data_IF_722954826659
#
_entry.id   IF_722954826659
#
_cell.length_a   1.000
_cell.length_b   1.000
_cell.length_c   1.000
_cell.angle_alpha   90.00
_cell.angle_beta   90.00
_cell.angle_gamma   90.00
#
_symmetry.space_group_name_H-M   'P 1'
#
loop_
_entity.id
_entity.type
_entity.pdbx_description
1 polymer ?
#
# COMPACT_ATOMS: atom_id res chain seq x y z
N UNK A 1 -11.41 -1.37 14.85
CA UNK A 1 -11.81 -0.12 13.95
C UNK A 1 -12.22 -1.40 13.05
N UNK A 2 -13.31 -1.40 11.87
CA UNK A 2 -13.57 -2.37 10.70
C UNK A 2 -13.11 -2.60 9.84
N UNK A 3 -13.14 -3.25 8.58
CA UNK A 3 -12.59 -2.52 7.00
C UNK A 3 -13.45 -2.09 6.75
N UNK A 4 -15.02 -2.77 7.23
CA UNK A 4 -16.28 -1.40 6.25
C UNK A 4 -16.21 -0.07 6.82
N UNK A 5 -16.09 0.21 7.61
CA UNK A 5 -15.55 1.33 8.73
C UNK A 5 -14.89 2.35 7.20
N UNK A 6 -13.48 1.87 7.19
CA UNK A 6 -12.32 2.25 6.75
C UNK A 6 -13.02 2.37 5.26
N UNK A 7 -13.55 1.61 4.48
CA UNK A 7 -14.23 1.76 2.94
C UNK A 7 -15.14 2.89 2.69
N UNK A 8 -16.25 3.44 3.64
CA UNK A 8 -16.74 4.56 3.77
C UNK A 8 -15.88 5.84 3.73
N UNK A 9 -15.04 5.91 4.46
CA UNK A 9 -13.99 7.06 5.42
C UNK A 9 -13.93 7.81 3.52
N UNK A 10 -13.61 9.57 3.90
CA UNK A 10 -13.34 10.00 3.01
C UNK A 10 -11.58 10.11 3.12
N UNK A 11 -11.13 10.83 2.50
CA UNK A 11 -9.68 10.99 2.19
C UNK A 11 -8.99 11.65 3.67
N UNK A 12 -9.78 12.75 3.73
CA UNK A 12 -9.62 13.35 5.44
C UNK A 12 -9.24 12.42 6.37
N UNK A 13 -11.20 11.70 6.69
CA UNK A 13 -10.58 10.83 7.90
C UNK A 13 -9.34 9.63 7.48
N UNK A 14 -9.50 8.94 6.22
CA UNK A 14 -8.31 8.20 6.20
C UNK A 14 -7.02 9.04 6.72
N UNK A 15 -7.01 10.06 6.24
CA UNK A 15 -5.99 10.71 6.70
C UNK A 15 -5.57 10.71 8.43
N UNK A 16 -6.47 11.39 9.39
CA UNK A 16 -6.41 10.93 10.37
C UNK A 16 -6.20 9.73 11.25
N UNK A 17 -6.20 8.89 10.54
CA UNK A 17 -6.32 7.14 11.21
C UNK A 17 -4.75 7.39 10.43
N UNK A 18 -4.96 7.43 9.91
CA UNK A 18 -3.37 6.62 9.00
C UNK A 18 -2.22 7.74 9.90
N UNK A 19 -2.45 8.99 10.52
CA UNK A 19 -1.41 9.94 11.29
C UNK A 19 -1.38 9.33 12.94
N UNK A 20 -2.74 8.63 13.37
CA UNK A 20 -2.89 7.95 14.42
C UNK A 20 -1.75 6.85 14.84
N UNK A 21 -0.94 7.52 16.27
CA UNK A 21 -0.23 6.33 16.30
C UNK A 21 -0.79 4.88 16.73
N UNK A 22 -0.26 3.97 16.04
CA UNK A 22 -0.71 2.80 16.40
C UNK A 22 0.52 1.63 17.04
N UNK A 23 0.66 1.02 17.89
CA UNK A 23 1.74 0.32 18.34
C UNK A 23 2.64 -0.96 16.99
N UNK A 24 3.81 -0.24 16.75
CA UNK A 24 4.56 -0.74 15.56
C UNK A 24 4.27 -2.44 15.23
N UNK A 25 3.79 -2.99 14.79
CA UNK A 25 3.88 -4.84 14.69
C UNK A 25 5.26 -4.77 13.94
N UNK A 26 5.20 -5.93 14.15
CA UNK A 26 6.16 -7.25 13.63
C UNK A 26 5.89 -6.82 11.51
N UNK A 27 6.87 -6.86 10.74
CA UNK A 27 6.38 -7.31 9.39
C UNK A 27 5.50 -8.20 9.02
N UNK A 28 4.56 -8.10 8.21
CA UNK A 28 2.90 -8.58 7.71
C UNK A 28 3.84 -10.03 7.22
N UNK A 29 3.20 -11.13 7.63
CA UNK A 29 2.98 -12.55 6.84
C UNK A 29 1.69 -13.07 6.18
N UNK A 30 2.15 -13.70 5.01
CA UNK A 30 1.38 -14.29 4.52
C UNK A 30 0.64 -13.18 3.09
N UNK A 31 -0.72 -13.59 2.86
CA UNK A 31 -1.11 -13.41 1.75
C UNK A 31 -2.53 -12.14 2.08
N UNK A 32 -2.40 -11.16 1.63
CA UNK A 32 -3.15 -9.79 1.94
C UNK A 32 -3.89 -9.08 0.32
N UNK A 33 -5.11 -9.09 0.34
CA UNK A 33 -6.12 -8.84 -0.25
C UNK A 33 -6.18 -7.23 -0.71
N UNK A 34 -5.87 -6.60 -1.15
CA UNK A 34 -5.62 -5.14 -1.37
C UNK A 34 -7.08 -4.39 -2.37
N UNK A 35 -7.28 -3.52 -1.56
CA UNK A 35 -8.63 -2.54 -2.14
C UNK A 35 -8.05 -0.81 -2.02
N UNK A 36 -7.73 -0.02 -3.59
CA UNK A 36 -7.87 1.71 -2.93
C UNK A 36 -8.94 1.85 -2.33
N UNK A 37 -8.66 2.54 -1.86
CA UNK A 37 -9.96 3.33 -1.00
C UNK A 37 -9.61 4.78 -1.11
N UNK A 38 -9.21 5.99 -1.42
CA UNK A 38 -9.47 7.19 -1.87
C UNK A 38 -7.93 7.88 -2.20
N UNK A 39 -7.65 8.73 -2.99
CA UNK A 39 -7.03 9.62 -3.50
C UNK A 39 -7.25 10.94 -2.55
N UNK A 40 -5.76 11.36 -2.63
CA UNK A 40 -5.27 12.46 -1.60
C UNK A 40 -5.01 13.89 -3.30
N UNK A 41 -5.58 14.65 -3.00
CA UNK A 41 -5.87 15.83 -4.01
C UNK A 41 -4.49 16.41 -3.71
N UNK A 42 -3.76 16.42 -4.28
CA UNK A 42 -2.25 16.69 -4.73
C UNK A 42 -2.11 17.80 -5.70
N UNK A 43 -1.12 18.37 -6.06
CA UNK A 43 -1.13 19.17 -7.47
C UNK A 43 -0.10 17.99 -7.86
N UNK A 44 0.30 16.62 -8.06
CA UNK A 44 0.80 16.04 -9.24
C UNK A 44 -0.24 15.16 -9.12
N UNK A 45 -1.93 14.98 -8.87
CA UNK A 45 -2.81 14.13 -9.07
C UNK A 45 -3.75 14.74 -9.97
N UNK A 46 -3.74 15.95 -10.67
CA UNK A 46 -4.13 16.34 -11.52
C UNK A 46 -3.40 16.16 -13.21
N UNK A 47 -2.03 15.23 -12.95
CA UNK A 47 -1.73 14.58 -14.21
C UNK A 47 -2.69 13.62 -14.22
N UNK A 48 -3.48 13.68 -16.18
CA UNK A 48 -4.80 12.78 -16.61
C UNK A 48 -3.69 11.63 -16.95
N UNK A 49 -2.50 11.48 -17.24
CA UNK A 49 -1.21 10.38 -18.01
C UNK A 49 -1.67 9.30 -16.22
N UNK A 50 -1.35 9.63 -15.42
CA UNK A 50 -1.07 9.16 -14.16
C UNK A 50 -2.07 8.50 -13.72
N UNK A 51 -3.57 9.43 -14.18
CA UNK A 51 -4.84 8.95 -13.42
C UNK A 51 -5.32 7.69 -14.57
N UNK A 52 -4.97 8.07 -15.47
CA UNK A 52 -5.18 6.54 -16.36
C UNK A 52 -4.09 5.40 -15.96
N UNK A 53 -3.18 5.47 -15.68
CA UNK A 53 -2.13 4.22 -15.65
C UNK A 53 -2.88 3.70 -14.23
N UNK A 54 -2.37 4.57 -12.87
CA UNK A 54 -3.34 4.43 -11.69
C UNK A 54 -4.55 3.75 -11.95
N UNK A 55 -5.67 4.51 -12.18
CA UNK A 55 -6.88 4.06 -12.59
C UNK A 55 -7.49 2.53 -12.97
N UNK A 56 -6.55 2.34 -14.21
CA UNK A 56 -6.81 1.33 -15.01
C UNK A 56 -6.18 0.26 -14.29
N UNK A 57 -4.67 0.56 -13.69
CA UNK A 57 -3.93 -1.10 -12.97
C UNK A 57 -4.84 -1.44 -11.41
N UNK A 58 -5.61 -0.28 -10.56
CA UNK A 58 -5.39 -0.99 -9.37
C UNK A 58 -6.91 -0.40 -9.18
N UNK A 59 -7.77 -0.29 -10.27
CA UNK A 59 -9.42 0.12 -9.49
C UNK A 59 -10.07 -0.97 -10.31
N UNK A 60 -9.63 -1.77 -11.41
CA UNK A 60 -9.96 -3.03 -12.33
C UNK A 60 -9.44 -4.11 -11.61
N UNK A 61 -8.47 -4.31 -10.85
CA UNK A 61 -7.55 -5.35 -10.97
C UNK A 61 -7.72 -5.87 -9.61
N UNK A 62 -8.51 -6.77 -9.17
CA UNK A 62 -7.82 -7.31 -7.73
C UNK A 62 -6.28 -7.64 -7.82
N UNK A 63 -5.72 -7.53 -6.68
CA UNK A 63 -4.40 -6.89 -6.38
C UNK A 63 -4.36 -7.63 -5.22
N UNK A 64 -3.23 -7.64 -4.37
CA UNK A 64 -2.70 -7.58 -3.51
C UNK A 64 -1.41 -8.40 -3.20
N UNK A 65 -0.72 -8.54 -1.76
CA UNK A 65 0.53 -8.42 -1.32
C UNK A 65 1.04 -9.52 -0.61
N UNK A 66 1.99 -10.24 -1.10
CA UNK A 66 2.57 -11.96 0.01
C UNK A 66 3.62 -10.93 0.30
N UNK A 67 3.91 -10.77 1.79
CA UNK A 67 5.00 -10.98 2.76
C UNK A 67 5.50 -11.92 3.71
N UNK A 68 7.01 -11.82 3.43
CA UNK A 68 7.55 -13.27 3.91
C UNK A 68 7.75 -13.00 5.58
N UNK A 69 7.16 -12.12 6.34
CA UNK A 69 7.23 -11.86 8.03
C UNK A 69 8.27 -11.47 7.85
N UNK A 70 9.59 -10.81 7.62
CA UNK A 70 10.72 -10.69 8.02
C UNK A 70 11.39 -9.25 7.22
N UNK A 71 11.30 -9.21 6.08
CA UNK A 71 11.89 -7.95 5.28
C UNK A 71 11.25 -7.58 3.77
N UNK A 72 10.79 -8.67 2.79
CA UNK A 72 10.27 -8.42 1.48
C UNK A 72 9.05 -9.06 1.28
N UNK A 73 8.65 -8.53 0.33
CA UNK A 73 7.22 -9.20 -0.07
C UNK A 73 7.28 -8.91 -1.42
N UNK A 74 6.02 -9.66 -2.42
CA UNK A 74 5.87 -9.23 -3.48
C UNK A 74 4.57 -9.00 -3.83
N UNK A 75 4.18 -8.53 -4.94
CA UNK A 75 2.95 -8.27 -5.79
C UNK A 75 2.24 -9.24 -6.04
N UNK A 76 0.82 -9.30 -6.00
CA UNK A 76 0.20 -10.66 -6.90
C UNK A 76 -1.09 -10.10 -7.58
N UNK A 77 -1.13 -10.54 -9.06
CA UNK A 77 -2.15 -9.86 -9.62
C UNK A 77 -3.31 -11.11 -9.74
N UNK A 78 -4.17 -10.44 -9.96
CA UNK A 78 -5.60 -11.87 -10.50
C UNK A 78 -5.53 -13.63 -9.48
N UNK A 79 -4.34 -14.17 -9.20
CA UNK A 79 -3.62 -15.37 -8.72
C UNK A 79 -2.27 -15.48 -8.08
N UNK A 80 -2.22 -16.32 -6.78
CA UNK A 80 -1.39 -16.43 -6.27
C UNK A 80 -0.07 -16.88 -6.83
N UNK A 81 0.05 -17.33 -8.03
CA UNK A 81 1.16 -17.40 -8.88
C UNK A 81 1.90 -16.43 -9.87
N UNK A 82 1.06 -15.46 -9.87
CA UNK A 82 1.90 -14.47 -11.00
C UNK A 82 2.31 -12.93 -9.98
N UNK A 83 3.17 -13.53 -9.34
CA UNK A 83 4.21 -12.62 -8.65
C UNK A 83 4.77 -11.38 -9.25
N UNK A 84 4.41 -10.25 -9.19
CA UNK A 84 4.99 -9.17 -9.90
C UNK A 84 5.68 -7.90 -9.25
N UNK A 85 6.83 -8.21 -8.67
CA UNK A 85 7.64 -6.84 -8.64
C UNK A 85 7.64 -7.10 -6.60
N UNK A 86 8.99 -7.59 -6.83
CA UNK A 86 9.51 -7.62 -5.37
C UNK A 86 9.54 -6.26 -4.81
N UNK A 87 9.16 -6.14 -3.38
CA UNK A 87 9.59 -5.28 -2.20
C UNK A 87 10.49 -5.63 -1.17
N UNK A 88 11.11 -4.56 -0.57
CA UNK A 88 11.58 -5.05 0.83
C UNK A 88 10.83 -3.70 1.34
N UNK A 89 11.12 -4.13 3.01
CA UNK A 89 10.17 -3.90 4.18
C UNK A 89 11.04 -3.60 4.53
N UNK A 90 10.99 -2.15 5.42
CA UNK A 90 12.05 -1.41 6.25
C UNK A 90 11.02 -0.83 7.38
N UNK A 91 11.17 -0.78 9.06
CA UNK A 91 10.55 0.11 10.02
C UNK A 91 11.46 1.24 9.76
N UNK A 92 10.27 2.91 9.58
CA UNK A 92 10.55 4.27 9.72
C UNK A 92 9.54 4.99 9.75
N UNK A 93 10.10 6.35 10.05
CA UNK A 93 9.12 7.35 9.53
C UNK A 93 8.49 7.67 8.47
N UNK A 94 7.51 7.80 8.20
CA UNK A 94 6.72 7.89 7.09
C UNK A 94 7.29 9.15 6.19
N UNK A 95 7.46 9.15 4.99
CA UNK A 95 8.11 10.10 3.99
C UNK A 95 6.87 11.73 4.87
N UNK A 96 5.90 11.17 3.91
CA UNK A 96 4.19 12.12 3.18
C UNK A 96 4.09 12.40 5.31
N UNK A 97 3.91 11.87 6.09
CA UNK A 97 3.40 12.21 7.49
C UNK A 97 4.49 12.37 8.77
N UNK A 98 4.37 13.20 9.70
CA UNK A 98 4.87 12.88 11.39
C UNK A 98 4.19 11.41 11.82
N UNK A 99 4.88 10.40 11.33
CA UNK A 99 4.25 9.12 12.09
C UNK A 99 5.46 8.16 11.82
N UNK A 100 5.37 6.97 12.29
CA UNK A 100 6.34 5.43 11.85
C UNK A 100 5.24 4.76 11.41
N UNK A 101 5.78 4.14 10.43
CA UNK A 101 5.41 3.49 9.27
C UNK A 101 6.29 2.09 8.82
N UNK A 102 6.06 1.31 8.16
CA UNK A 102 6.48 0.33 7.04
C UNK A 102 6.72 1.19 6.07
N UNK A 103 8.03 1.27 5.23
CA UNK A 103 8.23 1.56 4.36
C UNK A 103 8.21 0.59 3.60
N UNK A 104 8.01 -0.10 2.26
CA UNK A 104 8.18 -0.56 1.00
C UNK A 104 9.03 0.32 -0.09
N UNK A 105 9.93 -0.59 -0.24
CA UNK A 105 10.70 0.13 -1.55
C UNK A 105 11.10 -1.30 -2.48
N UNK A 106 11.20 -0.92 -3.47
CA UNK A 106 11.23 -1.64 -4.92
C UNK A 106 12.60 -1.55 -6.02
N UNK A 107 13.52 -1.29 -4.93
CA UNK A 107 14.88 -1.17 -5.79
C UNK A 107 15.24 -2.54 -6.39
N UNK A 108 15.04 -3.18 -5.26
CA UNK A 108 15.18 -4.76 -5.81
C UNK A 108 14.59 -5.79 -7.03
N UNK A 109 13.12 -5.26 -7.04
CA UNK A 109 12.35 -5.45 -8.04
C UNK A 109 12.84 -5.75 -9.26
N UNK A 110 12.46 -6.62 -9.98
CA UNK A 110 12.96 -7.34 -11.61
C UNK A 110 11.73 -6.07 -12.23
N UNK A 111 11.68 -5.11 -12.35
CA UNK A 111 10.33 -4.05 -12.97
C UNK A 111 11.67 -3.38 -13.86
N UNK A 112 11.04 -3.33 -14.83
CA UNK A 112 11.59 -2.00 -15.71
C UNK A 112 12.00 -0.80 -15.01
N UNK A 113 12.96 -0.51 -15.21
CA UNK A 113 14.12 0.97 -14.57
C UNK A 113 13.01 2.27 -14.32
N UNK A 114 11.70 2.63 -14.87
CA UNK A 114 11.04 3.68 -14.74
C UNK A 114 10.27 3.30 -14.00
N UNK A 115 9.70 1.94 -13.71
CA UNK A 115 8.61 1.34 -12.29
C UNK A 115 9.41 1.30 -10.82
N UNK A 116 10.62 0.97 -11.21
CA UNK A 116 11.19 0.81 -9.52
C UNK A 116 11.56 2.18 -9.21
N UNK A 117 12.20 3.37 -9.77
CA UNK A 117 11.56 4.67 -9.34
C UNK A 117 10.49 5.12 -9.08
N UNK A 118 9.35 4.50 -9.52
CA UNK A 118 8.24 5.33 -9.37
C UNK A 118 7.16 4.83 -8.00
N UNK A 119 7.37 3.91 -7.87
CA UNK A 119 6.22 3.68 -6.93
C UNK A 119 7.00 3.78 -5.69
N UNK A 120 6.54 3.88 -4.04
CA UNK A 120 6.79 4.19 -2.98
C UNK A 120 5.44 4.01 -2.02
N UNK A 121 5.43 2.70 -0.96
CA UNK A 121 4.16 2.60 -0.31
C UNK A 121 4.96 2.64 0.88
N UNK A 122 3.60 2.80 2.34
CA UNK A 122 3.83 2.84 3.49
C UNK A 122 2.56 2.60 3.91
N UNK A 123 3.16 1.22 5.26
CA UNK A 123 1.97 0.53 5.51
C UNK A 123 2.11 1.33 7.19
N UNK A 124 0.62 1.04 7.62
CA UNK A 124 0.73 1.21 9.23
C UNK A 124 -0.66 0.18 9.27
N UNK A 125 -0.40 -0.60 10.23
CA UNK A 125 -1.36 -1.57 11.36
C UNK A 125 -2.29 -0.62 11.94
N UNK A 126 -3.35 -1.16 11.05
CA UNK A 126 -4.67 -0.51 12.23
C UNK A 126 -4.93 -1.76 13.39
N UNK A 127 -5.06 -2.95 12.95
CA UNK A 127 -5.51 -4.37 13.42
C UNK A 127 -4.98 -5.32 13.14
N UNK A 128 -4.04 -6.95 13.75
CA UNK A 128 -3.48 -8.00 13.39
C UNK A 128 -4.34 -8.42 11.58
N UNK A 129 -5.38 -7.95 11.72
CA UNK A 129 -5.94 -8.27 10.44
C UNK A 129 -5.87 -7.04 9.17
N UNK A 130 -6.09 -5.87 9.22
CA UNK A 130 -5.95 -4.61 8.90
C UNK A 130 -4.92 -4.25 8.41
N UNK A 131 -4.61 -3.20 7.41
CA UNK A 131 -3.22 -2.51 7.52
C UNK A 131 -3.82 -1.28 6.21
N UNK A 132 -3.46 -0.40 6.96
CA UNK A 132 -3.82 0.86 5.75
C UNK A 132 -2.76 1.46 5.27
N UNK A 133 -2.40 1.18 4.01
CA UNK A 133 -1.23 1.88 3.36
C UNK A 133 -1.52 3.34 2.62
N UNK A 134 -0.25 3.88 2.45
CA UNK A 134 -0.46 5.08 1.64
C UNK A 134 0.74 4.83 0.44
N UNK A 135 0.14 4.80 -0.83
CA UNK A 135 0.70 4.72 -2.05
C UNK A 135 1.00 5.93 -2.40
N UNK A 136 2.06 6.03 -3.02
CA UNK A 136 2.77 7.38 -3.05
C UNK A 136 3.51 7.02 -4.80
N UNK A 137 3.98 8.03 -5.68
CA UNK A 137 4.41 7.80 -6.59
C UNK A 137 5.61 8.84 -6.06
N UNK A 138 7.05 8.13 -6.46
CA UNK A 138 8.72 8.72 -5.84
C UNK A 138 8.88 10.00 -6.40
N UNK A 139 8.00 11.01 -6.73
CA UNK A 139 8.40 12.30 -6.65
C UNK A 139 8.68 13.13 -5.62
N UNK A 140 9.01 14.61 -5.83
CA UNK A 140 9.67 15.23 -4.50
C UNK A 140 8.11 15.80 -3.62
N UNK A 141 8.45 15.63 -2.60
CA UNK A 141 7.20 16.31 -1.36
C UNK A 141 6.02 16.84 -1.82
N UNK A 142 4.68 16.20 -2.03
CA UNK A 142 3.79 17.32 -2.53
C UNK A 142 3.45 17.65 -4.27
N UNK A 143 4.58 16.76 -4.86
CA UNK A 143 4.26 16.70 -6.62
C UNK A 143 3.67 15.21 -6.92
N UNK A 144 3.76 14.46 -5.83
CA UNK A 144 3.33 13.07 -6.54
C UNK A 144 1.93 12.61 -6.31
N UNK A 145 1.34 11.85 -7.21
CA UNK A 145 -0.37 11.25 -6.32
C UNK A 145 -0.21 10.37 -5.20
N UNK A 146 -0.89 10.72 -4.21
CA UNK A 146 -0.92 9.88 -3.22
C UNK A 146 -2.84 9.44 -3.11
N UNK A 147 -2.32 7.91 -2.82
CA UNK A 147 -3.54 7.41 -2.34
C UNK A 147 -3.88 6.77 -1.31
N UNK A 148 -4.55 6.25 -0.64
CA UNK A 148 -5.02 5.65 0.65
C UNK A 148 -5.38 4.09 -0.50
N UNK A 149 -4.89 3.00 0.44
CA UNK A 149 -5.41 1.39 0.14
C UNK A 149 -5.08 0.99 1.26
N UNK A 150 -6.24 -0.59 1.43
CA UNK A 150 -6.38 -1.30 2.30
C UNK A 150 -6.03 -2.31 2.06
N UNK A 151 -5.10 -3.25 2.94
CA UNK A 151 -4.77 -4.46 2.78
C UNK A 151 -5.53 -5.30 4.12
N UNK A 152 -6.64 -6.21 3.44
CA UNK A 152 -7.08 -7.51 4.52
C UNK A 152 -6.48 -8.36 4.32
N UNK A 153 -6.08 -9.33 5.86
CA UNK A 153 -5.35 -10.35 5.46
C UNK A 153 -6.45 -11.85 4.91
N UNK A 154 -5.95 -12.35 3.89
CA UNK A 154 -6.67 -13.38 3.36
C UNK A 154 -6.42 -14.43 4.50
N UNK A 155 -7.21 -15.08 5.04
CA UNK A 155 -7.03 -16.41 6.33
C UNK A 155 -6.74 -17.62 5.27
N UNK A 156 -5.83 -18.14 5.61
CA UNK A 156 -5.51 -19.52 4.92
C UNK A 156 -6.47 -20.40 5.01
N UNK A 157 -7.54 -20.94 3.79
CA UNK A 157 -8.15 -22.12 4.52
C UNK A 157 -7.73 -23.23 5.43
N UNK A 158 -8.52 -23.39 6.71
CA UNK A 158 -7.97 -24.19 7.61
C UNK A 158 -7.69 -25.56 7.01
N UNK A 159 -6.84 -26.02 6.78
CA UNK A 159 -6.57 -27.36 6.11
C UNK A 159 -6.87 -28.34 7.11
N UNK A 160 -8.40 -28.62 6.46
CA UNK A 160 -9.14 -29.83 7.06
C UNK A 160 -8.20 -30.98 7.15
#
# INVERSE_FOLDING_TARGET
>A
MKSEDLKTYTSTQLELVYRTPYPQQNIPRGIWKGRMLARIDSKGGRNVLHQIWQGVLFDLLPYGLWFDGKSSGAWYFFTEGLRLGEFKIVNGKSRFRDTECLQMTYEKARLPSLVKNLLYDELKWISADLILGLGAMNFEKGEGDQFFFLLEKVNEPEKV
#
